data_IF_450129652529
#
_entry.id   IF_450129652529
#
_cell.length_a   1.000
_cell.length_b   1.000
_cell.length_c   1.000
_cell.angle_alpha   90.00
_cell.angle_beta   90.00
_cell.angle_gamma   90.00
#
_symmetry.space_group_name_H-M   'P 1'
#
loop_
_entity.id
_entity.type
_entity.pdbx_description
1 polymer ?
#
# COMPACT_ATOMS: atom_id res chain seq x y z
N UNK A 1 -2.94 1.06 4.27
CA UNK A 1 -4.35 0.60 4.89
C UNK A 1 -4.19 -0.43 5.86
N UNK A 2 -3.26 -1.51 6.00
CA UNK A 2 -3.01 -1.83 7.72
C UNK A 2 -3.57 -2.99 8.04
N UNK A 3 -4.63 -3.32 5.88
CA UNK A 3 -5.59 -4.34 6.60
C UNK A 3 -4.59 -6.42 7.22
N UNK A 4 -5.50 -7.34 7.75
CA UNK A 4 -5.08 -8.19 8.37
C UNK A 4 -4.39 -9.47 7.45
N UNK A 5 -5.01 -9.18 6.14
CA UNK A 5 -4.27 -9.96 5.11
C UNK A 5 -3.29 -9.61 4.83
N UNK A 6 -2.64 -8.50 5.12
CA UNK A 6 -1.33 -7.77 5.18
C UNK A 6 -0.01 -8.83 5.97
N UNK A 7 -0.56 -8.90 7.17
CA UNK A 7 -0.19 -9.36 8.52
C UNK A 7 0.02 -10.80 8.08
N UNK A 8 -0.86 -11.09 7.52
CA UNK A 8 -0.97 -12.99 7.21
C UNK A 8 0.34 -12.86 6.45
N UNK A 9 0.29 -12.43 5.42
CA UNK A 9 1.17 -12.39 4.10
C UNK A 9 2.64 -12.21 4.65
N UNK A 10 3.08 -11.40 5.73
CA UNK A 10 3.82 -10.84 6.36
C UNK A 10 4.26 -11.81 7.46
N UNK A 11 4.17 -13.08 7.65
CA UNK A 11 4.47 -14.10 8.70
C UNK A 11 4.13 -13.29 10.00
N UNK A 12 2.71 -12.31 10.18
CA UNK A 12 1.91 -12.29 11.48
C UNK A 12 2.36 -11.26 11.86
N UNK A 13 3.03 -10.18 10.86
CA UNK A 13 3.58 -8.47 10.83
C UNK A 13 2.15 -7.58 11.93
N UNK A 14 2.28 -7.12 12.91
CA UNK A 14 1.39 -6.17 13.48
C UNK A 14 1.21 -5.13 12.60
N UNK A 15 0.04 -4.01 13.13
CA UNK A 15 -0.72 -3.57 12.24
C UNK A 15 0.52 -2.48 11.93
N UNK A 16 1.23 -2.05 12.22
CA UNK A 16 2.42 -0.98 12.44
C UNK A 16 3.38 -1.25 11.03
N UNK A 17 4.02 -2.71 11.59
CA UNK A 17 4.70 -2.97 10.59
C UNK A 17 4.13 -3.44 9.25
N UNK A 18 3.07 -3.15 8.69
CA UNK A 18 2.49 -3.23 7.31
C UNK A 18 2.74 -2.56 6.31
N UNK A 19 3.70 -1.43 6.80
CA UNK A 19 3.23 -0.25 5.94
C UNK A 19 4.35 -0.49 4.69
N UNK A 20 5.23 -1.56 4.20
CA UNK A 20 5.70 -1.81 3.34
C UNK A 20 4.88 -2.56 2.34
N UNK A 21 4.11 -3.43 2.83
CA UNK A 21 2.99 -4.45 2.50
C UNK A 21 1.75 -3.69 2.02
N UNK A 22 1.37 -2.79 2.69
CA UNK A 22 0.47 -1.64 2.16
C UNK A 22 0.38 -0.86 0.63
N UNK A 23 2.12 -0.31 0.89
CA UNK A 23 2.00 0.39 0.06
C UNK A 23 2.24 -0.36 -1.35
N UNK A 24 3.09 -1.46 -1.44
CA UNK A 24 3.29 -2.32 -2.33
C UNK A 24 2.01 -2.89 -3.10
N UNK A 25 0.77 -3.35 -2.10
CA UNK A 25 -0.65 -3.48 -2.67
C UNK A 25 -1.53 -2.05 -2.94
N UNK A 26 -1.44 -1.19 -2.58
CA UNK A 26 -1.96 0.04 -3.33
C UNK A 26 -1.46 0.38 -4.61
N UNK A 27 0.30 0.56 -4.96
CA UNK A 27 0.45 0.87 -6.38
C UNK A 27 0.18 -0.26 -6.98
N UNK A 28 0.05 -1.73 -6.47
CA UNK A 28 -0.62 -2.77 -7.71
C UNK A 28 -1.50 -2.16 -8.21
N UNK A 29 -2.61 -2.18 -7.25
CA UNK A 29 -3.95 -1.80 -7.05
C UNK A 29 -4.01 -0.50 -8.61
N UNK A 30 -2.98 0.69 -8.12
CA UNK A 30 -2.93 1.47 -9.04
C UNK A 30 -3.11 1.21 -10.47
N UNK A 31 -1.39 0.96 -10.55
CA UNK A 31 -1.09 0.00 -11.78
C UNK A 31 -1.87 -1.03 -12.47
N UNK A 32 -3.24 -1.61 -12.26
CA UNK A 32 -4.38 -2.04 -12.39
C UNK A 32 -5.37 -1.37 -12.80
N UNK A 33 -4.87 0.06 -12.48
CA UNK A 33 -6.29 0.64 -13.08
C UNK A 33 -7.26 1.30 -12.14
N UNK A 34 -7.45 0.89 -10.72
CA UNK A 34 -7.69 1.50 -9.17
C UNK A 34 -7.69 3.14 -9.62
N UNK A 35 -8.97 3.52 -9.85
CA UNK A 35 -9.41 4.73 -10.15
C UNK A 35 -8.92 5.91 -8.31
N UNK A 36 -9.42 4.87 -7.15
CA UNK A 36 -9.18 5.63 -5.72
C UNK A 36 -8.55 4.41 -4.97
N UNK A 37 -7.91 5.18 -4.04
CA UNK A 37 -6.87 4.42 -2.86
C UNK A 37 -7.05 5.45 -1.96
N UNK A 38 -7.31 4.28 -1.00
CA UNK A 38 -8.11 4.30 0.79
C UNK A 38 -7.35 3.64 1.22
N UNK A 39 -6.36 4.96 1.81
CA UNK A 39 -5.53 4.55 2.73
C UNK A 39 -4.88 5.11 4.02
N UNK A 40 -4.11 5.03 5.34
CA UNK A 40 -4.36 5.55 6.30
C UNK A 40 -2.77 5.99 6.46
N UNK A 41 -2.00 5.81 5.38
CA UNK A 41 -0.77 6.29 5.16
C UNK A 41 -0.56 7.23 4.23
N UNK A 42 -1.11 8.30 4.56
CA UNK A 42 -1.75 9.11 2.86
C UNK A 42 -0.12 9.56 2.50
N UNK A 43 0.70 10.30 3.51
CA UNK A 43 1.78 11.07 2.77
C UNK A 43 2.87 9.90 2.15
N UNK A 44 2.97 8.50 2.64
CA UNK A 44 3.77 7.67 1.65
C UNK A 44 2.92 7.03 0.61
N UNK A 45 1.83 6.91 0.20
CA UNK A 45 0.77 6.13 -0.44
C UNK A 45 0.99 7.72 -1.57
N UNK A 46 0.68 8.67 -1.21
CA UNK A 46 1.31 9.63 -2.27
C UNK A 46 2.57 9.66 -2.96
N UNK A 47 3.46 9.47 -2.16
CA UNK A 47 4.81 9.59 -2.76
C UNK A 47 4.95 8.48 -3.51
N UNK A 48 4.51 7.51 -3.16
CA UNK A 48 4.77 5.98 -3.96
C UNK A 48 3.90 5.99 -5.48
N UNK A 49 2.67 6.74 -5.06
CA UNK A 49 1.82 6.59 -6.74
C UNK A 49 2.63 8.05 -7.61
N UNK A 50 2.82 9.01 -6.88
CA UNK A 50 3.76 9.70 -7.71
C UNK A 50 5.45 9.18 -8.39
N UNK A 51 5.66 8.01 -7.35
CA UNK A 51 7.22 7.56 -8.15
C UNK A 51 6.70 6.45 -9.62
N UNK A 52 5.20 6.02 -9.27
CA UNK A 52 4.63 4.89 -10.09
C UNK A 52 4.46 5.70 -11.46
N UNK A 53 3.54 7.35 -11.53
CA UNK A 53 3.76 7.68 -12.79
C UNK A 53 4.76 8.46 -13.62
N UNK A 54 5.68 8.22 -13.11
CA UNK A 54 7.11 8.22 -13.71
C UNK A 54 8.04 7.01 -14.04
N UNK A 55 7.36 6.11 -13.67
CA UNK A 55 8.24 4.37 -14.44
C UNK A 55 7.33 3.86 -15.45
#
# INVERSE_FOLDING_TARGET
>A
SNKSFLGRLMGGAAPEERLPASLAAEVVAAANGAAAIRTHNVAQTRAALEALRHA
#
